data_IF_864469889979
#
_entry.id   IF_864469889979
#
_cell.length_a   1.000
_cell.length_b   1.000
_cell.length_c   1.000
_cell.angle_alpha   90.00
_cell.angle_beta   90.00
_cell.angle_gamma   90.00
#
_symmetry.space_group_name_H-M   'P 1'
#
loop_
_entity.id
_entity.type
_entity.pdbx_description
1 polymer ?
#
# COMPACT_ATOMS: atom_id res chain seq x y z
N UNK A 1 -12.47 -16.34 -25.53
CA UNK A 1 -12.83 -17.49 -24.79
C UNK A 1 -12.84 -16.78 -23.56
N UNK A 2 -13.74 -17.07 -22.89
CA UNK A 2 -13.90 -16.32 -21.68
C UNK A 2 -13.63 -17.22 -20.31
N UNK A 3 -12.59 -17.29 -19.45
CA UNK A 3 -11.65 -17.61 -18.33
C UNK A 3 -12.61 -18.45 -17.35
N UNK A 4 -12.78 -19.70 -16.99
CA UNK A 4 -13.64 -20.47 -16.54
C UNK A 4 -13.14 -19.18 -14.62
N UNK A 5 -14.50 -19.61 -13.90
CA UNK A 5 -14.11 -19.42 -12.72
C UNK A 5 -13.10 -19.63 -11.70
N UNK A 6 -12.37 -19.26 -11.01
CA UNK A 6 -11.39 -19.88 -10.92
C UNK A 6 -12.14 -20.64 -9.01
N UNK A 7 -12.14 -22.08 -8.83
CA UNK A 7 -13.04 -22.48 -7.85
C UNK A 7 -12.04 -21.67 -6.17
N UNK A 8 -13.01 -21.82 -5.46
CA UNK A 8 -12.89 -21.12 -3.97
C UNK A 8 -12.00 -22.08 -3.56
N UNK A 9 -10.70 -21.59 -2.30
CA UNK A 9 -10.34 -22.55 -1.97
C UNK A 9 -10.95 -22.92 -0.62
N UNK A 10 -10.21 -24.22 0.11
CA UNK A 10 -10.95 -25.00 0.89
C UNK A 10 -10.53 -23.68 2.43
N UNK A 11 -9.90 -23.00 2.57
CA UNK A 11 -9.86 -22.02 3.54
C UNK A 11 -11.31 -21.17 3.69
N UNK A 12 -11.46 -20.52 2.51
CA UNK A 12 -12.20 -19.43 2.16
C UNK A 12 -13.73 -19.98 3.03
N UNK A 13 -13.97 -21.51 2.58
CA UNK A 13 -15.31 -22.02 3.37
C UNK A 13 -15.01 -22.40 5.00
N UNK A 14 -13.99 -22.16 5.32
CA UNK A 14 -14.23 -22.05 7.07
C UNK A 14 -14.52 -20.93 7.83
N UNK A 15 -14.50 -19.92 6.88
CA UNK A 15 -15.28 -18.55 7.74
C UNK A 15 -16.83 -18.10 6.61
N UNK A 16 -17.58 -17.50 7.95
CA UNK A 16 -18.96 -16.42 7.47
C UNK A 16 -18.78 -16.08 6.43
N UNK A 17 -19.52 -16.10 5.07
CA UNK A 17 -19.56 -15.13 4.17
C UNK A 17 -19.37 -14.06 4.47
N UNK A 18 -18.97 -12.98 3.71
CA UNK A 18 -19.23 -11.39 3.84
C UNK A 18 -20.37 -11.43 3.40
N UNK A 19 -21.23 -10.64 4.31
CA UNK A 19 -22.38 -9.99 4.67
C UNK A 19 -22.31 -8.63 3.46
N UNK A 20 -21.07 -8.24 3.63
CA UNK A 20 -20.88 -6.77 2.72
C UNK A 20 -20.29 -7.00 1.41
N UNK A 21 -20.51 -6.15 0.37
CA UNK A 21 -19.87 -6.11 -0.80
C UNK A 21 -19.05 -4.77 -1.12
N UNK A 22 -17.93 -4.46 -0.37
CA UNK A 22 -17.38 -3.21 -0.98
C UNK A 22 -17.49 -2.60 -2.51
N UNK A 23 -17.26 -1.28 -2.55
CA UNK A 23 -17.23 -1.10 -4.25
C UNK A 23 -15.67 -1.46 -4.67
N UNK A 24 -15.91 -1.69 -5.77
CA UNK A 24 -14.59 -2.46 -6.66
C UNK A 24 -14.09 -0.38 -6.88
N UNK A 25 -12.25 -0.02 -6.40
CA UNK A 25 -11.74 0.85 -7.03
C UNK A 25 -11.07 0.94 -8.44
N UNK A 26 -11.14 1.72 -9.44
CA UNK A 26 -10.93 1.32 -10.82
C UNK A 26 -9.62 1.42 -10.62
N UNK A 27 -9.00 0.93 -11.62
CA UNK A 27 -7.36 1.23 -11.69
C UNK A 27 -6.78 2.72 -11.75
N UNK A 28 -7.06 3.60 -12.80
CA UNK A 28 -7.43 5.10 -12.69
C UNK A 28 -7.84 5.59 -11.54
N UNK A 29 -8.79 4.98 -10.86
CA UNK A 29 -8.95 5.69 -9.43
C UNK A 29 -7.60 5.54 -8.31
N UNK A 30 -7.47 4.21 -8.65
CA UNK A 30 -6.72 3.78 -7.50
C UNK A 30 -5.00 4.54 -7.84
N UNK A 31 -4.67 4.91 -9.36
CA UNK A 31 -3.46 5.39 -10.00
C UNK A 31 -2.98 6.45 -8.89
N UNK A 32 -3.93 7.57 -8.47
CA UNK A 32 -4.00 8.65 -8.11
C UNK A 32 -3.10 8.31 -6.44
N UNK A 33 -3.06 7.03 -6.05
CA UNK A 33 -2.95 6.74 -4.47
C UNK A 33 -1.92 6.49 -4.24
N UNK A 34 -0.72 5.97 -5.88
CA UNK A 34 0.41 4.96 -5.56
C UNK A 34 1.16 4.63 -4.37
N UNK A 35 1.34 3.44 -3.90
CA UNK A 35 2.17 3.11 -3.34
C UNK A 35 2.88 2.27 -3.74
N UNK A 36 4.09 1.88 -2.75
CA UNK A 36 5.06 1.29 -2.91
C UNK A 36 4.87 -0.77 -2.73
N UNK A 37 5.09 -1.02 -3.55
CA UNK A 37 5.13 -2.99 -3.93
C UNK A 37 5.15 -3.61 -1.90
N UNK A 38 4.58 -4.10 -1.49
CA UNK A 38 4.30 -4.61 0.28
C UNK A 38 4.84 -3.40 0.88
N UNK A 39 4.30 -2.11 0.66
CA UNK A 39 4.09 -1.40 1.78
C UNK A 39 3.07 -1.33 2.60
N UNK A 40 3.12 -0.90 4.27
CA UNK A 40 1.73 -1.74 4.67
C UNK A 40 1.17 -0.04 4.88
N UNK A 41 -0.02 0.27 4.01
CA UNK A 41 -0.63 2.20 4.74
C UNK A 41 -1.23 2.15 6.26
N UNK A 42 -0.32 2.91 7.25
CA UNK A 42 -1.04 3.55 8.58
C UNK A 42 -1.22 5.03 8.20
N UNK A 43 -2.07 5.15 8.74
CA UNK A 43 -2.93 6.82 8.19
C UNK A 43 -2.08 6.98 9.55
N UNK A 44 -1.26 8.34 9.47
CA UNK A 44 -1.08 9.18 10.54
C UNK A 44 -1.58 10.09 11.38
N UNK A 45 -3.19 10.19 11.36
CA UNK A 45 -4.44 10.62 12.26
C UNK A 45 -4.51 9.89 12.82
N UNK A 46 -4.07 8.47 12.61
CA UNK A 46 -4.28 7.13 13.33
C UNK A 46 -3.47 6.56 14.01
N UNK A 47 -2.25 7.01 13.94
CA UNK A 47 -1.07 6.36 14.18
C UNK A 47 -0.59 6.45 15.68
N UNK A 48 -0.75 7.20 16.65
CA UNK A 48 -0.35 7.79 17.86
C UNK A 48 -1.22 6.68 18.68
N UNK A 49 -3.00 7.21 18.55
CA UNK A 49 -3.90 6.03 19.43
C UNK A 49 -3.09 5.27 19.13
N UNK A 50 -2.44 4.26 18.08
CA UNK A 50 -2.88 3.30 17.96
C UNK A 50 -1.23 2.43 18.39
N UNK A 51 -0.46 3.70 18.91
CA UNK A 51 0.84 3.55 19.04
C UNK A 51 1.58 2.55 20.15
N UNK A 52 0.81 2.04 21.26
CA UNK A 52 1.00 0.65 22.08
C UNK A 52 1.02 -0.90 21.44
N UNK A 53 -0.24 -0.95 20.13
CA UNK A 53 -0.31 -1.97 19.35
C UNK A 53 0.60 -1.89 18.42
N UNK A 54 0.76 -0.65 17.83
CA UNK A 54 2.09 -0.62 16.72
C UNK A 54 2.99 -0.84 16.75
N UNK A 55 3.95 -0.55 18.42
CA UNK A 55 5.09 -1.17 19.03
C UNK A 55 5.25 -2.01 19.09
N UNK A 56 3.83 -2.88 19.91
CA UNK A 56 4.34 -4.38 20.10
C UNK A 56 4.52 -5.03 19.00
N UNK A 57 3.96 -4.62 17.36
CA UNK A 57 4.27 -5.24 16.41
C UNK A 57 5.32 -4.84 15.57
N UNK A 58 5.96 -3.78 15.35
CA UNK A 58 6.72 -3.17 15.05
C UNK A 58 8.08 -3.33 15.24
N UNK A 59 8.37 -3.59 16.90
CA UNK A 59 9.42 -3.69 17.42
C UNK A 59 9.96 -4.90 17.13
N UNK A 60 9.54 -6.29 16.58
CA UNK A 60 9.87 -7.26 16.31
C UNK A 60 10.53 -7.72 15.04
N UNK A 61 10.44 -6.14 13.92
CA UNK A 61 10.66 -6.18 12.86
C UNK A 61 12.23 -5.32 13.00
N UNK A 62 13.08 -5.87 12.25
CA UNK A 62 14.79 -5.22 12.21
C UNK A 62 14.91 -3.70 11.71
N UNK A 63 13.77 -3.01 10.18
CA UNK A 63 13.85 -2.14 10.33
C UNK A 63 12.29 -1.54 9.69
N UNK A 64 12.16 -0.52 10.22
CA UNK A 64 10.73 -0.04 9.84
C UNK A 64 10.97 1.21 8.70
N UNK A 65 10.27 1.29 8.13
CA UNK A 65 10.75 2.31 7.01
C UNK A 65 9.72 2.84 6.61
N UNK A 66 9.45 4.36 7.59
CA UNK A 66 8.42 5.05 7.48
C UNK A 66 8.72 6.32 5.90
N UNK A 67 7.07 6.42 5.33
CA UNK A 67 7.09 7.47 4.03
C UNK A 67 5.66 8.34 4.24
N UNK A 68 5.76 9.51 3.55
CA UNK A 68 4.52 10.01 3.18
C UNK A 68 4.88 10.67 1.74
N UNK A 69 3.91 11.46 1.44
CA UNK A 69 4.01 11.93 0.18
C UNK A 69 5.92 12.74 -0.26
N UNK A 70 6.04 14.07 0.81
CA UNK A 70 7.47 14.01 0.98
C UNK A 70 8.83 13.57 2.02
N UNK A 71 8.00 13.06 2.60
CA UNK A 71 8.61 13.03 4.27
C UNK A 71 8.76 14.00 4.78
N UNK A 72 8.26 15.30 4.64
CA UNK A 72 8.91 16.14 5.85
C UNK A 72 7.75 16.69 6.73
N UNK A 73 7.09 15.71 7.02
CA UNK A 73 5.59 16.08 8.14
C UNK A 73 5.59 14.95 9.01
N UNK A 74 4.13 14.01 8.01
CA UNK A 74 3.58 13.04 8.74
C UNK A 74 4.60 12.21 9.21
N UNK A 75 5.51 11.30 7.88
CA UNK A 75 6.21 10.07 8.43
C UNK A 75 7.12 10.55 9.46
N UNK A 76 7.97 11.88 9.45
CA UNK A 76 8.64 12.63 10.46
C UNK A 76 8.14 12.15 11.87
N UNK A 77 6.64 12.47 12.25
CA UNK A 77 6.40 12.84 13.24
C UNK A 77 5.99 11.02 14.06
N UNK A 78 5.49 9.93 12.98
CA UNK A 78 5.05 9.05 13.37
C UNK A 78 6.40 7.85 13.72
N UNK A 79 7.23 8.04 13.02
CA UNK A 79 8.52 7.12 13.02
C UNK A 79 9.35 8.19 14.46
N UNK A 80 9.25 9.28 14.59
CA UNK A 80 9.80 9.79 16.21
C UNK A 80 8.97 9.24 17.12
N UNK A 81 7.89 9.14 17.20
CA UNK A 81 6.35 8.63 18.09
C UNK A 81 6.80 7.47 18.24
N UNK A 82 7.12 6.07 16.88
CA UNK A 82 7.64 4.59 17.07
C UNK A 82 8.98 4.55 17.62
N UNK A 83 10.22 5.52 17.33
CA UNK A 83 11.03 5.55 18.07
C UNK A 83 11.36 5.49 19.18
N UNK A 84 10.66 7.03 20.00
CA UNK A 84 10.65 7.00 21.41
C UNK A 84 9.61 6.61 22.36
N UNK A 85 8.55 4.93 21.53
CA UNK A 85 8.20 4.27 22.18
C UNK A 85 8.91 2.94 22.39
N UNK A 86 10.28 2.67 21.71
CA UNK A 86 10.77 1.36 21.27
C UNK A 86 11.68 1.31 22.85
N UNK A 87 11.67 0.24 23.17
CA UNK A 87 12.39 -0.35 24.11
C UNK A 87 13.58 0.16 24.13
N UNK A 88 14.85 0.92 25.43
CA UNK A 88 16.03 1.08 24.87
C UNK A 88 17.14 -0.19 24.48
N UNK A 89 16.65 -1.46 24.56
CA UNK A 89 17.24 -2.57 24.15
C UNK A 89 16.86 -3.40 22.79
N UNK A 90 16.06 -2.64 22.01
CA UNK A 90 15.03 -2.65 20.42
C UNK A 90 16.32 -2.81 19.74
N UNK A 91 16.17 -4.05 18.65
CA UNK A 91 16.42 -3.97 17.83
C UNK A 91 16.01 -3.58 16.57
N UNK A 92 14.54 -2.79 16.64
CA UNK A 92 14.39 -2.70 15.60
C UNK A 92 14.82 -1.05 15.05
N UNK A 93 15.33 -1.08 13.91
CA UNK A 93 15.58 0.78 13.08
C UNK A 93 14.35 1.19 12.82
N UNK A 94 14.18 2.28 13.49
CA UNK A 94 13.32 3.40 12.61
C UNK A 94 13.78 4.24 11.79
N UNK A 95 13.64 4.42 10.32
CA UNK A 95 14.04 5.22 9.25
C UNK A 95 13.35 5.97 8.70
N UNK A 96 13.21 6.76 7.78
CA UNK A 96 12.62 7.84 7.19
C UNK A 96 12.59 7.71 5.56
N UNK A 97 12.08 7.41 4.99
CA UNK A 97 12.45 7.76 3.15
C UNK A 97 12.89 8.79 2.86
N UNK A 98 13.89 9.60 2.41
CA UNK A 98 14.03 10.81 2.05
C UNK A 98 13.25 10.82 0.70
N UNK A 99 12.78 12.25 0.80
CA UNK A 99 11.81 12.97 -0.10
C UNK A 99 10.49 12.27 -0.22
N UNK A 100 10.39 11.16 0.51
CA UNK A 100 8.70 10.33 0.14
C UNK A 100 8.72 9.60 -1.00
N UNK A 101 7.30 9.36 -1.24
CA UNK A 101 6.77 8.37 -2.17
C UNK A 101 7.02 9.28 -3.69
N UNK A 102 7.29 10.84 -3.47
CA UNK A 102 7.45 11.98 -4.75
C UNK A 102 8.72 11.43 -4.90
N UNK A 103 9.84 11.58 -4.63
CA UNK A 103 11.50 11.08 -4.38
C UNK A 103 11.24 9.38 -5.22
N UNK A 104 10.59 8.74 -4.40
CA UNK A 104 10.66 7.12 -5.18
C UNK A 104 10.57 7.18 -6.45
N UNK A 105 8.70 7.60 -6.76
CA UNK A 105 8.15 7.82 -7.81
C UNK A 105 9.41 8.16 -9.27
N UNK A 106 9.84 9.57 -9.01
CA UNK A 106 11.12 10.14 -9.68
C UNK A 106 12.30 9.09 -9.88
N UNK A 107 12.94 8.29 -9.01
CA UNK A 107 13.45 7.23 -9.22
C UNK A 107 13.37 6.08 -9.74
N UNK A 108 12.17 5.75 -9.33
CA UNK A 108 11.56 4.00 -10.01
C UNK A 108 10.47 3.66 -10.09
N UNK A 109 9.67 5.00 -10.50
CA UNK A 109 8.14 4.99 -11.30
C UNK A 109 7.92 4.59 -13.06
N UNK A 110 9.18 4.09 -13.26
CA UNK A 110 8.97 3.33 -14.49
C UNK A 110 9.27 1.80 -14.30
N UNK A 111 10.03 1.79 -12.90
CA UNK A 111 9.83 -0.21 -12.81
C UNK A 111 8.94 -0.20 -12.20
N UNK A 112 7.87 -1.59 -13.22
CA UNK A 112 6.99 -1.72 -12.50
C UNK A 112 6.95 -3.30 -10.90
N UNK A 113 8.23 -2.73 -11.13
CA UNK A 113 8.19 -4.05 -10.08
C UNK A 113 9.10 -3.58 -8.52
N UNK A 114 9.04 -1.88 -8.93
CA UNK A 114 9.39 -0.90 -7.62
C UNK A 114 8.34 0.41 -7.13
N UNK A 115 7.43 0.38 -8.28
CA UNK A 115 6.38 0.81 -8.03
C UNK A 115 5.19 0.14 -8.29
N UNK A 116 4.00 -0.22 -8.01
CA UNK A 116 2.72 -0.90 -8.65
C UNK A 116 1.95 0.20 -9.09
N UNK A 117 2.37 0.64 -10.46
CA UNK A 117 0.98 1.76 -11.38
C UNK A 117 0.73 0.14 -12.04
N UNK A 118 -0.27 0.06 -11.86
CA UNK A 118 -0.76 -1.19 -12.46
C UNK A 118 -0.97 -0.66 -14.13
N UNK A 119 -0.38 -2.10 -14.86
CA UNK A 119 -0.92 -1.35 -16.35
C UNK A 119 -1.96 -1.33 -16.94
N UNK A 120 -1.79 -0.66 -17.82
CA UNK A 120 -3.17 -0.41 -18.86
C UNK A 120 -2.93 -1.49 -19.98
N UNK A 121 -3.56 -2.32 -20.51
CA UNK A 121 -3.53 -2.61 -22.00
C UNK A 121 -4.71 -1.75 -22.57
N UNK A 122 -4.11 -0.99 -23.53
CA UNK A 122 -4.87 -0.15 -24.62
C UNK A 122 -6.08 -0.80 -24.88
N UNK A 123 -6.99 -0.79 -24.74
CA UNK A 123 -8.26 -1.40 -25.90
C UNK A 123 -7.90 -1.21 -26.91
N UNK A 124 -7.45 -2.06 -27.78
CA UNK A 124 -7.32 -1.55 -29.41
C UNK A 124 -8.93 -1.27 -29.73
N UNK A 125 -8.88 -0.38 -30.63
CA UNK A 125 -9.90 -0.30 -31.08
C UNK A 125 -11.10 -0.63 -31.95
N UNK A 126 -12.41 -0.43 -31.52
CA UNK A 126 -13.26 -1.17 -31.99
C UNK A 126 -14.00 -0.08 -33.23
N UNK A 127 -13.53 0.04 -34.04
CA UNK A 127 -14.11 0.51 -35.43
C UNK A 127 -14.93 -0.44 -35.30
N UNK A 128 -16.61 0.06 -35.75
CA UNK A 128 -17.49 -0.29 -36.74
C UNK A 128 -18.15 0.54 -37.54
N UNK A 129 -18.18 0.76 -38.92
CA UNK A 129 -19.15 0.99 -39.65
C UNK A 129 -20.39 0.65 -39.68
N UNK A 130 -21.15 0.93 -40.58
CA UNK A 130 -22.49 0.81 -40.83
C UNK A 130 -23.65 -0.11 -40.44
N UNK A 131 -24.84 1.07 -40.68
CA UNK A 131 -25.99 0.60 -41.08
C UNK A 131 -27.28 0.86 -40.55
N UNK A 132 -27.87 2.20 -40.96
CA UNK A 132 -28.71 2.27 -41.77
C UNK A 132 -29.21 3.46 -42.28
#
# INVERSE_FOLDING_TARGET
MERPPKPTPAWALSFPEPRSHPPNISPDELHELAVIPGAINLPAQTFYPLLPTLTSLLARIPIVVFHCSSSLGRATRCAGWLEDALPPDSKCKVLILEGGMKAWHVRFGEDKQMVVVMPVEEAEGTGTGTGK
#
